data_IF_083507271913
#
_entry.id   IF_083507271913
#
_cell.length_a   1.000
_cell.length_b   1.000
_cell.length_c   1.000
_cell.angle_alpha   90.00
_cell.angle_beta   90.00
_cell.angle_gamma   90.00
#
_symmetry.space_group_name_H-M   'P 1'
#
loop_
_entity.id
_entity.type
_entity.pdbx_description
1 polymer ?
#
# COMPACT_ATOMS: atom_id res chain seq x y z
N UNK A 1 -12.53 -20.19 -5.93
CA UNK A 1 -13.65 -21.33 -5.28
C UNK A 1 -13.46 -21.84 -4.03
N UNK A 2 -13.37 -20.69 -3.23
CA UNK A 2 -12.93 -21.09 -1.78
C UNK A 2 -14.49 -20.62 -0.69
N UNK A 3 -14.81 -21.75 -0.32
CA UNK A 3 -16.02 -21.32 0.92
C UNK A 3 -17.17 -21.68 0.34
N UNK A 4 -18.12 -22.39 1.24
CA UNK A 4 -19.66 -22.55 0.47
C UNK A 4 -20.56 -21.42 1.42
N UNK A 5 -20.11 -20.30 1.38
CA UNK A 5 -20.52 -19.12 1.96
C UNK A 5 -21.60 -18.57 1.34
N UNK A 6 -23.07 -18.47 1.95
CA UNK A 6 -24.29 -17.94 1.46
C UNK A 6 -24.00 -16.22 0.91
N UNK A 7 -24.43 -16.03 -0.07
CA UNK A 7 -25.10 -14.43 -0.53
C UNK A 7 -25.06 -13.81 1.03
N UNK A 8 -26.02 -14.16 1.68
CA UNK A 8 -26.42 -13.31 3.07
C UNK A 8 -25.28 -13.53 3.86
N UNK A 9 -24.74 -14.44 4.25
CA UNK A 9 -23.63 -14.26 4.76
C UNK A 9 -22.43 -13.38 4.47
N UNK A 10 -21.91 -13.01 3.16
CA UNK A 10 -21.34 -12.33 2.24
C UNK A 10 -21.78 -10.64 2.61
N UNK A 11 -22.98 -10.42 2.58
CA UNK A 11 -23.74 -9.01 2.73
C UNK A 11 -24.09 -8.88 4.11
N UNK A 12 -23.81 -9.68 5.07
CA UNK A 12 -23.68 -9.42 6.89
C UNK A 12 -22.26 -8.85 7.20
N UNK A 13 -21.30 -9.67 6.62
CA UNK A 13 -19.80 -8.98 6.15
C UNK A 13 -19.90 -7.93 6.01
N UNK A 14 -20.46 -6.89 4.86
CA UNK A 14 -20.54 -5.89 4.21
C UNK A 14 -20.55 -4.96 5.10
N UNK A 15 -21.54 -4.97 6.30
CA UNK A 15 -22.74 -4.22 7.23
C UNK A 15 -21.42 -4.35 8.51
N UNK A 16 -20.36 -4.75 8.69
CA UNK A 16 -19.01 -4.90 9.61
C UNK A 16 -18.42 -3.17 10.14
N UNK A 17 -17.99 -2.67 10.70
CA UNK A 17 -17.49 -1.43 11.17
C UNK A 17 -16.22 -1.97 10.20
N UNK A 18 -15.53 -1.16 9.48
CA UNK A 18 -14.23 -1.01 9.43
C UNK A 18 -13.35 -1.08 10.56
N UNK A 19 -12.18 -2.10 10.17
CA UNK A 19 -11.05 -2.18 10.82
C UNK A 19 -10.08 -1.38 10.61
N UNK A 20 -9.51 -0.55 11.88
CA UNK A 20 -8.66 0.35 12.15
C UNK A 20 -7.56 -0.86 11.64
N UNK A 21 -6.40 -0.18 10.85
CA UNK A 21 -5.27 -1.05 10.11
C UNK A 21 -3.96 -0.05 10.79
N UNK A 22 -4.10 1.51 10.87
CA UNK A 22 -2.83 1.76 10.92
C UNK A 22 -3.33 3.18 11.30
N UNK A 23 -2.25 4.25 12.11
CA UNK A 23 -1.95 5.48 11.69
C UNK A 23 -0.43 6.30 12.38
N UNK A 24 -0.42 7.29 11.09
CA UNK A 24 0.82 7.86 10.90
C UNK A 24 0.77 9.29 11.50
N UNK A 25 1.16 9.69 12.53
CA UNK A 25 1.38 10.90 13.44
C UNK A 25 2.63 11.68 12.71
N UNK A 26 2.81 12.62 11.73
CA UNK A 26 3.14 13.19 10.77
C UNK A 26 4.43 14.24 11.46
N UNK A 27 4.12 14.66 13.12
CA UNK A 27 5.01 14.92 14.01
C UNK A 27 6.19 13.86 14.20
N UNK A 28 5.99 12.48 14.52
CA UNK A 28 6.88 11.86 14.55
C UNK A 28 7.76 11.23 13.20
N UNK A 29 7.61 11.53 12.23
CA UNK A 29 8.09 11.14 11.02
C UNK A 29 9.04 12.15 10.40
N UNK A 30 10.27 11.56 9.73
CA UNK A 30 10.71 12.89 9.11
C UNK A 30 10.29 13.72 7.81
N UNK A 31 10.49 15.04 7.71
CA UNK A 31 9.77 15.47 6.87
C UNK A 31 9.50 14.95 5.44
N UNK A 32 8.37 15.00 4.87
CA UNK A 32 8.54 14.62 3.61
C UNK A 32 7.90 15.69 2.43
N UNK A 33 9.07 15.77 1.30
CA UNK A 33 7.61 16.36 0.53
C UNK A 33 6.22 16.21 -0.29
N UNK A 34 6.18 17.35 0.37
CA UNK A 34 4.20 16.71 -0.63
C UNK A 34 3.43 16.63 0.30
N UNK A 35 3.83 16.20 1.69
CA UNK A 35 3.09 15.56 3.49
C UNK A 35 2.89 16.48 4.44
N UNK A 36 1.68 16.57 4.94
CA UNK A 36 1.95 17.45 6.09
C UNK A 36 2.98 17.03 6.90
N UNK A 37 3.69 17.94 7.79
CA UNK A 37 3.81 17.71 9.00
C UNK A 37 3.98 17.59 10.16
N UNK A 38 2.27 17.84 10.33
CA UNK A 38 1.85 17.67 11.70
C UNK A 38 0.50 16.79 11.33
N UNK A 39 -0.48 16.47 12.38
CA UNK A 39 -1.57 15.81 12.18
C UNK A 39 -1.31 14.73 12.24
N UNK A 40 -2.41 13.77 12.31
CA UNK A 40 -2.62 12.12 12.40
C UNK A 40 -3.11 11.48 11.16
N UNK A 41 -2.84 10.50 10.40
CA UNK A 41 -3.40 10.14 8.96
C UNK A 41 -3.88 8.67 9.23
N UNK A 42 -5.25 8.18 9.39
CA UNK A 42 -5.70 6.81 9.70
C UNK A 42 -6.41 6.11 8.49
N UNK A 43 -5.79 4.77 9.05
CA UNK A 43 -6.35 3.73 7.86
C UNK A 43 -7.47 2.64 8.53
N UNK A 44 -8.47 2.54 7.76
CA UNK A 44 -9.68 1.66 8.13
C UNK A 44 -9.73 0.78 7.10
N UNK A 45 -9.67 -0.58 7.16
CA UNK A 45 -10.34 -1.65 6.03
C UNK A 45 -11.18 -2.38 6.46
N UNK A 46 -11.95 -3.04 5.15
CA UNK A 46 -12.91 -4.17 5.81
C UNK A 46 -12.25 -5.58 6.73
N UNK A 47 -12.81 -5.92 7.20
CA UNK A 47 -12.36 -7.21 8.15
C UNK A 47 -12.70 -8.75 7.53
N UNK A 48 -13.10 -8.45 5.70
CA UNK A 48 -13.46 -9.75 5.09
C UNK A 48 -12.15 -9.86 4.22
N UNK A 49 -12.28 -10.71 3.18
CA UNK A 49 -10.86 -11.48 2.44
C UNK A 49 -10.17 -10.57 1.37
N UNK A 50 -11.29 -9.54 0.65
CA UNK A 50 -10.99 -8.89 0.21
C UNK A 50 -10.51 -7.41 0.56
N UNK A 51 -9.94 -7.03 1.92
CA UNK A 51 -9.99 -5.82 2.89
C UNK A 51 -10.75 -4.57 2.17
N UNK A 52 -11.95 -4.67 1.77
CA UNK A 52 -12.49 -3.71 0.82
C UNK A 52 -12.14 -3.41 -0.03
N UNK A 53 -11.43 -3.90 -0.70
CA UNK A 53 -11.64 -3.74 -2.56
C UNK A 53 -12.62 -4.17 -3.23
N UNK A 54 -13.21 -3.33 -3.86
CA UNK A 54 -14.47 -3.56 -4.87
C UNK A 54 -13.89 -3.68 -6.27
N UNK A 55 -13.76 -4.84 -7.01
CA UNK A 55 -13.47 -5.33 -8.36
C UNK A 55 -14.00 -4.58 -9.26
N UNK A 56 -15.43 -4.20 -8.73
CA UNK A 56 -15.81 -3.25 -10.01
C UNK A 56 -15.89 -1.93 -9.77
N UNK A 57 -16.21 -1.47 -9.22
CA UNK A 57 -15.34 -0.02 -8.43
C UNK A 57 -13.95 0.42 -7.81
N UNK A 58 -12.75 0.18 -7.99
CA UNK A 58 -11.42 0.02 -6.98
C UNK A 58 -11.34 1.71 -6.41
N UNK A 59 -11.64 2.72 -6.94
CA UNK A 59 -11.80 3.76 -6.25
C UNK A 59 -13.09 4.26 -5.24
N UNK A 60 -13.81 3.64 -5.23
CA UNK A 60 -14.65 3.55 -4.23
C UNK A 60 -14.79 3.42 -2.21
N UNK A 61 -14.73 4.33 -1.90
CA UNK A 61 -14.72 3.87 -0.70
C UNK A 61 -15.69 3.70 0.55
N UNK A 62 -16.24 2.23 -0.28
CA UNK A 62 -16.87 1.80 1.16
C UNK A 62 -16.35 1.18 1.44
N UNK A 63 -15.58 0.24 1.26
CA UNK A 63 -14.87 -0.99 2.04
C UNK A 63 -13.71 -0.53 2.69
N UNK A 64 -13.23 0.91 2.53
CA UNK A 64 -11.80 1.38 3.32
C UNK A 64 -11.99 2.53 3.37
N UNK A 65 -11.04 3.28 4.39
CA UNK A 65 -11.20 4.96 4.43
C UNK A 65 -10.00 5.09 5.26
N UNK A 66 -9.81 6.46 4.45
CA UNK A 66 -8.27 6.97 4.87
C UNK A 66 -8.93 8.64 5.40
N UNK A 67 -8.39 8.74 6.47
CA UNK A 67 -9.04 10.00 7.64
C UNK A 67 -7.54 10.68 8.27
N UNK A 68 -7.55 12.33 7.23
CA UNK A 68 -6.43 12.79 8.27
C UNK A 68 -7.17 14.13 9.13
N UNK A 69 -6.56 13.97 10.26
CA UNK A 69 -6.85 14.67 11.08
C UNK A 69 -5.92 15.69 11.54
N UNK A 70 -6.19 17.44 11.14
CA UNK A 70 -4.82 18.23 11.32
C UNK A 70 -4.92 18.23 12.34
N UNK A 71 -5.87 18.47 13.42
CA UNK A 71 -5.34 18.43 14.88
C UNK A 71 -5.27 16.83 15.64
N UNK A 72 -4.27 17.18 16.64
CA UNK A 72 -4.01 16.36 17.33
C UNK A 72 -4.92 16.36 18.73
N UNK A 73 -5.43 15.23 19.53
CA UNK A 73 -5.85 15.65 20.29
C UNK A 73 -5.43 15.03 21.75
N UNK A 74 -4.45 16.02 22.47
CA UNK A 74 -3.62 15.17 23.42
C UNK A 74 -4.27 15.15 25.11
N UNK A 75 -5.92 14.91 25.07
CA UNK A 75 -6.42 14.61 25.94
C UNK A 75 -6.72 13.67 26.08
N UNK A 76 -6.26 12.61 26.55
CA UNK A 76 -6.43 11.15 26.66
C UNK A 76 -7.97 10.44 27.05
N UNK A 77 -8.39 11.98 27.84
CA UNK A 77 -9.83 11.38 28.64
C UNK A 77 -10.86 11.48 26.98
N UNK A 78 -10.32 12.30 25.88
CA UNK A 78 -11.14 11.82 25.40
C UNK A 78 -10.87 11.07 24.01
N UNK A 79 -10.01 10.17 24.00
CA UNK A 79 -9.32 9.37 23.04
C UNK A 79 -10.40 7.94 23.43
N UNK A 80 -10.73 7.58 22.47
CA UNK A 80 -11.38 5.98 22.80
C UNK A 80 -10.73 4.88 23.91
N UNK A 81 -11.22 4.66 24.16
CA UNK A 81 -10.65 3.43 25.17
C UNK A 81 -11.05 1.74 24.96
N UNK A 82 -12.27 2.18 24.20
CA UNK A 82 -12.88 0.59 23.22
C UNK A 82 -13.23 1.32 22.03
N UNK A 83 -12.15 0.34 21.41
CA UNK A 83 -12.23 0.18 20.16
C UNK A 83 -14.08 -0.17 19.43
N UNK A 84 -14.84 0.46 18.23
CA UNK A 84 -16.14 0.29 17.67
C UNK A 84 -16.21 -1.47 17.45
N UNK A 85 -15.00 -2.10 17.08
CA UNK A 85 -14.48 -3.10 16.72
C UNK A 85 -13.77 -4.66 17.39
N UNK A 86 -14.38 -3.69 19.28
CA UNK A 86 -13.85 -4.80 20.25
C UNK A 86 -15.35 -5.75 19.95
N UNK A 87 -14.72 -7.32 19.94
CA UNK A 87 -15.96 -8.19 20.16
C UNK A 87 -16.36 -8.54 18.85
N UNK A 88 -16.41 -7.80 17.78
CA UNK A 88 -16.73 -8.34 16.76
C UNK A 88 -16.09 -9.43 16.44
N UNK A 89 -16.74 -10.41 15.73
CA UNK A 89 -16.32 -11.77 14.73
C UNK A 89 -16.27 -10.99 13.66
N UNK A 90 -14.76 -11.00 13.26
CA UNK A 90 -14.32 -10.52 11.48
C UNK A 90 -13.79 -12.42 11.32
N UNK A 91 -14.07 -12.43 10.17
CA UNK A 91 -13.33 -13.58 9.38
C UNK A 91 -11.79 -13.61 10.45
N UNK A 92 -11.11 -14.47 9.88
CA UNK A 92 -9.08 -14.60 10.00
C UNK A 92 -8.98 -14.32 8.48
N UNK A 93 -7.63 -13.13 9.09
CA UNK A 93 -6.49 -13.15 8.01
C UNK A 93 -7.33 -11.96 7.43
N UNK A 94 -7.22 -10.58 9.14
CA UNK A 94 -6.55 -9.23 8.87
C UNK A 94 -4.68 -9.25 8.99
N UNK A 95 -5.08 -8.62 8.57
CA UNK A 95 -2.98 -7.95 8.10
C UNK A 95 -2.27 -7.92 9.30
N UNK A 96 -2.76 -7.63 10.00
CA UNK A 96 -2.31 -7.02 11.78
C UNK A 96 -2.33 -7.71 12.77
N UNK A 97 -2.48 -8.33 13.60
CA UNK A 97 -2.52 -9.59 14.81
C UNK A 97 -1.82 -8.54 16.09
N UNK A 98 -2.50 -7.57 16.66
CA UNK A 98 -2.44 -7.02 18.06
C UNK A 98 -1.84 -5.33 17.38
N UNK A 99 -0.97 -4.67 18.51
CA UNK A 99 -0.63 -3.40 18.69
C UNK A 99 0.62 -3.24 18.16
N UNK A 100 1.25 -2.47 16.72
CA UNK A 100 2.73 -2.22 16.83
C UNK A 100 2.63 -0.90 16.51
N UNK A 101 3.92 -0.83 16.98
CA UNK A 101 4.54 0.90 16.84
C UNK A 101 5.44 0.89 15.20
N UNK A 102 4.64 2.20 14.73
CA UNK A 102 5.77 2.27 13.33
C UNK A 102 6.83 3.39 13.85
N UNK A 103 7.94 2.72 13.49
CA UNK A 103 8.91 3.48 13.50
C UNK A 103 9.07 4.02 12.01
N UNK A 104 10.10 5.12 11.31
CA UNK A 104 9.86 5.73 10.81
C UNK A 104 11.72 6.05 10.22
N UNK A 105 11.93 5.83 9.08
CA UNK A 105 13.47 6.45 8.94
C UNK A 105 13.19 7.27 7.13
N UNK A 106 14.06 8.01 7.08
CA UNK A 106 14.03 8.67 5.31
C UNK A 106 14.93 7.74 4.75
N UNK A 107 14.47 7.38 3.36
CA UNK A 107 15.19 6.81 2.85
C UNK A 107 14.73 7.11 1.46
N UNK A 108 15.70 6.72 0.09
CA UNK A 108 15.50 6.86 -1.37
C UNK A 108 15.11 5.43 -1.64
N UNK A 109 14.71 5.56 -2.72
CA UNK A 109 14.47 4.20 -3.40
C UNK A 109 14.22 4.16 -5.25
N UNK A 110 14.91 3.90 -5.71
CA UNK A 110 14.71 3.81 -7.41
C UNK A 110 13.09 3.29 -7.72
N UNK A 111 12.94 3.29 -8.59
CA UNK A 111 11.77 3.44 -9.75
C UNK A 111 11.99 1.65 -9.47
N UNK A 112 10.90 0.68 -9.40
CA UNK A 112 10.66 -0.68 -9.00
C UNK A 112 10.26 -1.24 -10.82
N UNK A 113 10.77 -2.37 -11.35
CA UNK A 113 9.45 -3.06 -12.34
C UNK A 113 8.03 -3.51 -11.85
N UNK A 114 7.78 -3.06 -10.55
CA UNK A 114 6.02 -2.88 -10.49
C UNK A 114 5.48 -1.61 -11.03
N UNK A 115 6.35 -0.47 -11.49
CA UNK A 115 5.44 0.70 -12.10
C UNK A 115 5.54 0.83 -13.18
N UNK A 116 3.98 0.75 -13.66
CA UNK A 116 4.21 0.41 -15.63
C UNK A 116 4.84 1.40 -16.19
N UNK A 117 6.10 2.39 -15.56
CA UNK A 117 7.03 3.36 -16.73
C UNK A 117 8.00 2.08 -16.64
N UNK A 118 8.61 1.42 -15.64
CA UNK A 118 10.11 1.38 -15.59
C UNK A 118 10.31 0.63 -17.20
N UNK A 119 9.81 -0.77 -17.11
CA UNK A 119 10.13 -1.30 -18.39
C UNK A 119 10.65 -0.13 -19.88
N UNK A 120 9.65 0.54 -20.19
CA UNK A 120 10.27 1.67 -20.88
C UNK A 120 11.40 2.82 -20.63
N UNK A 121 11.41 3.17 -19.29
CA UNK A 121 12.83 3.99 -19.06
C UNK A 121 14.00 3.02 -18.65
N UNK A 122 13.43 1.72 -18.62
CA UNK A 122 14.86 0.87 -18.51
C UNK A 122 15.40 0.50 -19.97
N UNK A 123 14.59 0.01 -21.00
CA UNK A 123 14.69 0.40 -22.43
C UNK A 123 15.35 1.47 -22.94
N UNK A 124 14.94 2.60 -22.42
CA UNK A 124 15.55 4.12 -22.90
C UNK A 124 16.99 3.98 -22.37
N UNK A 125 17.38 3.81 -21.29
CA UNK A 125 18.74 3.56 -20.45
C UNK A 125 19.72 2.93 -21.06
N UNK A 126 18.93 1.57 -21.01
CA UNK A 126 19.86 0.23 -21.84
C UNK A 126 20.18 1.10 -23.37
N UNK A 127 19.34 1.85 -24.16
CA UNK A 127 19.98 1.68 -25.05
C UNK A 127 20.81 2.97 -25.52
N UNK A 128 20.86 4.25 -24.49
CA UNK A 128 21.88 4.71 -24.11
C UNK A 128 22.88 4.38 -24.15
N UNK A 129 22.89 3.58 -22.69
CA UNK A 129 24.28 3.19 -22.24
C UNK A 129 24.68 2.06 -23.91
N UNK A 130 23.78 1.80 -24.65
CA UNK A 130 24.48 0.89 -25.46
C UNK A 130 24.29 1.22 -26.56
N UNK A 131 25.32 2.27 -27.71
CA UNK A 131 24.29 3.00 -28.75
C UNK A 131 24.78 2.28 -29.25
N UNK A 132 25.67 1.21 -29.70
CA UNK A 132 25.63 0.43 -30.68
C UNK A 132 25.29 -1.20 -31.09
N UNK A 133 24.82 -1.03 -29.77
CA UNK A 133 24.08 -2.52 -29.61
C UNK A 133 22.84 -2.15 -28.93
N UNK A 134 21.59 -1.22 -29.18
CA UNK A 134 20.86 -1.19 -29.17
C UNK A 134 19.55 -2.29 -29.53
N UNK A 135 18.46 -2.42 -28.55
CA UNK A 135 17.37 -2.98 -28.76
C UNK A 135 16.21 -2.84 -28.81
N UNK A 136 15.42 -3.38 -29.68
CA UNK A 136 13.94 -2.85 -29.83
C UNK A 136 13.41 -2.84 -28.23
N UNK A 137 13.36 -3.65 -27.37
CA UNK A 137 12.55 -4.39 -26.63
C UNK A 137 13.71 -5.16 -25.18
N UNK A 138 13.27 -5.27 -24.30
CA UNK A 138 14.08 -5.43 -23.01
C UNK A 138 14.37 -7.21 -23.26
N UNK A 139 13.11 -7.80 -23.60
CA UNK A 139 13.23 -9.73 -23.66
C UNK A 139 14.59 -9.94 -25.17
N UNK A 140 15.18 -8.56 -25.58
CA UNK A 140 16.45 -8.54 -26.72
C UNK A 140 17.60 -8.20 -25.90
N UNK A 141 17.64 -7.73 -24.87
CA UNK A 141 19.08 -7.34 -23.99
C UNK A 141 19.50 -8.61 -23.73
N UNK A 142 20.79 -8.71 -23.02
CA UNK A 142 21.46 -9.55 -22.25
C UNK A 142 20.82 -9.97 -20.90
N UNK A 143 20.55 -10.98 -20.84
CA UNK A 143 19.11 -11.62 -19.22
C UNK A 143 20.56 -11.33 -17.95
N UNK A 144 21.50 -11.43 -17.93
CA UNK A 144 22.62 -11.34 -17.28
C UNK A 144 22.91 -9.63 -16.56
N UNK A 145 22.78 -8.98 -17.92
CA UNK A 145 22.42 -7.64 -17.31
C UNK A 145 21.35 -6.53 -17.11
N UNK A 146 20.47 -7.50 -17.49
CA UNK A 146 19.05 -7.12 -16.44
C UNK A 146 19.04 -7.59 -15.48
N UNK A 147 19.35 -8.52 -14.83
CA UNK A 147 19.11 -9.19 -13.59
C UNK A 147 20.73 -8.53 -12.90
N UNK A 148 21.03 -8.02 -13.31
CA UNK A 148 22.31 -7.43 -12.26
C UNK A 148 21.30 -5.86 -12.09
N UNK A 149 20.36 -5.05 -12.34
CA UNK A 149 19.75 -3.84 -12.55
C UNK A 149 18.27 -4.68 -11.21
N UNK A 150 17.90 -5.91 -11.77
CA UNK A 150 16.83 -6.07 -10.88
C UNK A 150 17.26 -6.77 -9.37
N UNK A 151 18.41 -7.30 -9.48
CA UNK A 151 18.62 -7.40 -7.97
C UNK A 151 18.95 -6.38 -7.27
N UNK A 152 19.32 -5.12 -7.43
CA UNK A 152 19.46 -3.74 -6.87
C UNK A 152 17.99 -2.85 -6.62
N UNK A 153 16.96 -3.44 -7.37
CA UNK A 153 15.00 -2.96 -7.14
C UNK A 153 15.06 -3.55 -5.65
N UNK A 154 15.24 -2.78 -4.87
CA UNK A 154 14.16 -3.37 -3.22
C UNK A 154 12.91 -2.96 -3.34
N UNK A 155 12.18 -3.98 -3.63
CA UNK A 155 10.80 -3.19 -3.87
C UNK A 155 9.94 -3.54 -2.61
N UNK A 156 10.15 -3.99 -1.59
CA UNK A 156 9.33 -5.03 -0.53
C UNK A 156 9.25 -3.72 0.64
N UNK A 157 7.81 -3.86 1.51
CA UNK A 157 8.22 -3.31 2.98
C UNK A 157 6.92 -2.06 2.73
N UNK A 158 6.95 -1.20 3.90
CA UNK A 158 5.94 -0.22 3.51
C UNK A 158 6.54 0.94 3.64
N UNK A 159 5.75 1.81 3.55
CA UNK A 159 6.66 3.17 2.74
C UNK A 159 5.60 4.35 2.33
N UNK A 160 5.72 5.69 2.78
CA UNK A 160 5.12 6.62 2.37
C UNK A 160 5.75 7.35 1.28
N UNK A 161 4.93 7.81 0.28
CA UNK A 161 5.85 8.31 -1.24
C UNK A 161 6.23 7.63 -1.40
N UNK A 162 7.45 7.90 -2.58
CA UNK A 162 8.34 7.13 -3.53
C UNK A 162 7.40 6.64 -4.68
N UNK A 163 7.87 5.54 -5.13
CA UNK A 163 7.30 4.82 -6.35
C UNK A 163 6.10 3.39 -5.81
N UNK A 164 5.14 3.23 -6.34
CA UNK A 164 4.19 2.17 -5.79
C UNK A 164 4.86 0.68 -5.78
N UNK A 165 4.51 -0.18 -5.24
CA UNK A 165 5.14 -1.51 -5.22
C UNK A 165 3.32 -2.11 -5.54
N UNK A 166 3.61 -3.34 -6.67
CA UNK A 166 2.56 -3.71 -6.77
C UNK A 166 2.53 -5.28 -6.49
N UNK A 167 1.74 -6.33 -6.13
CA UNK A 167 2.32 -7.75 -6.09
C UNK A 167 2.07 -8.29 -7.20
N UNK A 168 1.18 -7.79 -8.18
CA UNK A 168 1.01 -7.75 -9.38
C UNK A 168 0.99 -7.11 -10.42
N UNK A 169 0.12 -6.96 -11.62
CA UNK A 169 0.21 -6.00 -12.02
C UNK A 169 -0.01 -4.24 -11.72
N UNK A 170 0.69 -3.16 -12.69
CA UNK A 170 0.16 -1.87 -11.96
C UNK A 170 -1.34 -1.42 -12.43
N UNK A 171 -2.34 -1.22 -11.76
CA UNK A 171 -3.38 -1.14 -12.29
C UNK A 171 -3.91 0.44 -12.74
N UNK A 172 -2.68 0.93 -13.20
CA UNK A 172 -2.40 1.96 -14.44
C UNK A 172 -2.48 1.97 -15.41
N UNK A 173 -1.76 0.74 -15.95
CA UNK A 173 -1.54 0.08 -17.00
C UNK A 173 -2.79 -0.33 -18.08
#
# INVERSE_FOLDING_TARGET
AASGETVEQVEERKLLPLRFLAQVNFSEMPPLEGFPTKGILQFYIAGENAHGLNFENPEEQKGFRVIYHEEVVEDETALLSVLPTDGVGYPDGFPVDGELRLNFEKSSMPMGGGDYRFDKLLLDAYNEANPDARVASLDRAPEDELDKVYDQLDMGGHRMGGYPFFTQLDPRE
#
